data_IF_980434340917
#
_entry.id   IF_980434340917
#
_cell.length_a   1.000
_cell.length_b   1.000
_cell.length_c   1.000
_cell.angle_alpha   90.00
_cell.angle_beta   90.00
_cell.angle_gamma   90.00
#
_symmetry.space_group_name_H-M   'P 1'
#
loop_
_entity.id
_entity.type
_entity.pdbx_description
1 polymer ?
#
# COMPACT_ATOMS: atom_id res chain seq x y z
N UNK A 1 13.23 7.93 -16.99
CA UNK A 1 11.80 6.93 -17.59
C UNK A 1 11.61 6.75 -16.12
N UNK A 2 10.10 6.80 -15.95
CA UNK A 2 9.39 6.53 -14.05
C UNK A 2 8.43 5.30 -14.34
N UNK A 3 9.24 4.50 -13.77
CA UNK A 3 8.02 2.72 -13.68
C UNK A 3 7.62 2.78 -12.71
N UNK A 4 5.76 2.97 -13.39
CA UNK A 4 4.56 2.51 -12.43
C UNK A 4 4.14 1.12 -12.06
N UNK A 5 3.88 0.99 -11.05
CA UNK A 5 3.72 -0.34 -10.64
C UNK A 5 2.07 -0.65 -10.00
N UNK A 6 1.79 -1.47 -10.32
CA UNK A 6 0.35 -1.55 -9.09
C UNK A 6 0.60 -2.74 -8.53
N UNK A 7 0.16 -3.35 -7.18
CA UNK A 7 0.13 -4.15 -6.37
C UNK A 7 -1.00 -4.79 -6.08
N UNK A 8 -1.66 -5.76 -6.59
CA UNK A 8 -2.93 -5.74 -6.32
C UNK A 8 -3.20 -7.82 -5.96
N UNK A 9 -3.95 -8.54 -5.27
CA UNK A 9 -3.98 -9.71 -4.91
C UNK A 9 -4.87 -9.81 -3.26
N UNK A 10 -5.39 -11.06 -3.47
CA UNK A 10 -6.20 -11.35 -2.19
C UNK A 10 -5.85 -11.39 -1.13
N UNK A 11 -6.98 -11.05 -0.07
CA UNK A 11 -6.77 -10.63 1.59
C UNK A 11 -5.87 -12.19 2.41
N UNK A 12 -4.93 -11.45 2.93
CA UNK A 12 -3.94 -12.46 3.40
C UNK A 12 -2.74 -13.37 2.27
N UNK A 13 -2.67 -12.86 1.44
CA UNK A 13 -1.93 -13.09 0.34
C UNK A 13 -0.13 -12.60 0.35
N UNK A 14 -0.32 -11.87 1.11
CA UNK A 14 1.34 -11.31 1.73
C UNK A 14 1.51 -10.17 0.83
N UNK A 15 0.62 -9.46 0.67
CA UNK A 15 1.29 -8.16 -0.16
C UNK A 15 1.66 -7.27 0.27
N UNK A 16 1.03 -7.38 1.82
CA UNK A 16 2.54 -6.20 2.72
C UNK A 16 3.53 -6.59 3.19
N UNK A 17 3.57 -7.92 3.16
CA UNK A 17 5.24 -8.57 3.09
C UNK A 17 5.97 -8.00 2.04
N UNK A 18 5.57 -8.25 0.54
CA UNK A 18 5.65 -7.90 -0.51
C UNK A 18 6.35 -6.48 -1.17
N UNK A 19 5.02 -5.49 -0.46
CA UNK A 19 5.35 -4.21 -0.85
C UNK A 19 6.06 -3.87 0.57
N UNK A 20 6.54 -3.52 1.19
CA UNK A 20 7.55 -3.51 2.76
C UNK A 20 8.96 -4.29 2.54
N UNK A 21 8.88 -5.24 1.77
CA UNK A 21 9.90 -5.34 0.98
C UNK A 21 10.79 -4.70 -0.43
N UNK A 22 10.03 -4.31 -0.71
CA UNK A 22 10.33 -3.58 -2.02
C UNK A 22 10.61 -1.91 -2.00
N UNK A 23 9.82 -1.64 -0.85
CA UNK A 23 9.67 0.00 -0.53
C UNK A 23 10.31 0.53 0.86
N UNK A 24 10.56 -0.85 1.40
CA UNK A 24 11.68 -0.49 2.78
C UNK A 24 11.19 0.66 3.32
N UNK A 25 11.99 1.88 3.83
CA UNK A 25 11.61 3.05 4.20
C UNK A 25 11.33 3.85 3.39
N UNK A 26 10.69 3.62 2.49
CA UNK A 26 10.25 5.15 1.11
C UNK A 26 8.72 4.91 0.99
N UNK A 27 8.20 4.77 2.04
CA UNK A 27 6.76 4.08 1.81
C UNK A 27 5.99 5.32 1.81
N UNK A 28 4.80 6.00 1.59
CA UNK A 28 4.29 7.12 1.52
C UNK A 28 2.50 6.10 1.83
N UNK A 29 1.91 6.80 2.90
CA UNK A 29 0.44 6.51 3.29
C UNK A 29 -0.51 7.38 3.65
N UNK A 30 -1.00 7.75 2.09
CA UNK A 30 -2.09 8.21 1.87
C UNK A 30 -3.30 7.29 1.88
N UNK A 31 -4.23 8.38 1.78
CA UNK A 31 -6.12 8.35 2.09
C UNK A 31 -6.54 7.92 0.34
N UNK A 32 -7.53 7.19 0.24
CA UNK A 32 -7.95 7.26 -1.03
C UNK A 32 -8.84 8.69 -1.02
N UNK A 33 -9.13 9.45 -1.95
CA UNK A 33 -10.39 10.45 -1.97
C UNK A 33 -11.33 10.29 -2.03
N UNK A 34 -12.61 10.54 -1.08
CA UNK A 34 -13.58 10.07 -1.03
C UNK A 34 -14.20 8.91 -0.03
N UNK A 35 -13.16 8.25 0.70
CA UNK A 35 -12.82 7.23 1.70
C UNK A 35 -13.39 7.69 3.14
N UNK A 36 -14.71 7.47 3.55
CA UNK A 36 -13.90 7.55 5.11
C UNK A 36 -12.93 6.68 6.24
N UNK A 37 -12.00 7.45 6.43
CA UNK A 37 -10.83 6.86 7.64
C UNK A 37 -11.81 6.26 8.73
N UNK A 38 -11.24 5.04 9.19
CA UNK A 38 -11.82 4.95 10.16
C UNK A 38 -10.67 4.94 11.28
N UNK A 39 -10.82 5.95 12.51
CA UNK A 39 -9.93 6.60 13.38
C UNK A 39 -9.73 5.20 14.31
N UNK A 40 -9.17 4.07 14.00
CA UNK A 40 -8.74 3.15 15.04
C UNK A 40 -7.82 4.44 15.90
N UNK A 41 -8.41 4.47 17.52
CA UNK A 41 -7.70 4.83 18.17
C UNK A 41 -6.86 3.24 18.72
#
# INVERSE_FOLDING_TARGET
MNLRIALAGNPNCGKTTLFNALTGSNQYVGNWPGVTVEKKE
#
